data_IF_676989142300
#
_entry.id   IF_676989142300
#
_cell.length_a   1.000
_cell.length_b   1.000
_cell.length_c   1.000
_cell.angle_alpha   90.00
_cell.angle_beta   90.00
_cell.angle_gamma   90.00
#
_symmetry.space_group_name_H-M   'P 1'
#
loop_
_entity.id
_entity.type
_entity.pdbx_description
1 polymer ?
#
# COMPACT_ATOMS: atom_id res chain seq x y z
N UNK A 1 12.09 -13.10 -42.14
CA UNK A 1 13.28 -14.22 -41.35
C UNK A 1 13.05 -13.63 -40.12
N UNK A 2 12.93 -14.84 -39.15
CA UNK A 2 13.09 -14.90 -37.42
C UNK A 2 12.95 -13.26 -36.55
N UNK A 3 11.50 -13.51 -36.47
CA UNK A 3 11.50 -13.96 -34.98
C UNK A 3 12.71 -13.79 -33.33
N UNK A 4 12.66 -13.05 -33.00
CA UNK A 4 13.35 -12.36 -31.57
C UNK A 4 12.03 -12.82 -30.34
N UNK A 5 12.73 -13.97 -29.78
CA UNK A 5 12.10 -14.27 -28.40
C UNK A 5 13.46 -13.66 -27.29
N UNK A 6 13.26 -13.54 -27.00
CA UNK A 6 14.23 -13.37 -25.41
C UNK A 6 14.11 -12.02 -24.81
N UNK A 7 14.00 -11.46 -23.14
CA UNK A 7 13.77 -12.83 -22.17
C UNK A 7 13.20 -11.82 -20.84
N UNK A 8 12.17 -13.03 -20.21
CA UNK A 8 12.64 -13.04 -18.50
C UNK A 8 12.59 -11.68 -17.95
N UNK A 9 12.08 -11.09 -17.53
CA UNK A 9 12.82 -10.66 -16.19
C UNK A 9 11.45 -10.90 -15.23
N UNK A 10 11.40 -12.25 -14.31
CA UNK A 10 11.12 -12.58 -12.99
C UNK A 10 12.04 -12.20 -11.94
N UNK A 11 12.09 -10.97 -11.75
CA UNK A 11 12.08 -10.42 -10.29
C UNK A 11 10.53 -10.63 -9.21
N UNK A 12 10.29 -11.70 -8.74
CA UNK A 12 11.45 -12.00 -7.63
C UNK A 12 11.15 -10.91 -6.63
N UNK A 13 10.20 -11.49 -5.65
CA UNK A 13 9.49 -11.08 -4.53
C UNK A 13 8.77 -9.81 -4.10
N UNK A 14 7.53 -10.10 -3.66
CA UNK A 14 6.80 -10.07 -2.63
C UNK A 14 6.65 -11.05 -1.79
N UNK A 15 7.58 -10.75 -0.57
CA UNK A 15 7.35 -11.09 0.15
C UNK A 15 6.24 -10.78 0.99
N UNK A 16 4.98 -11.40 1.41
CA UNK A 16 3.75 -11.35 2.01
C UNK A 16 4.20 -11.06 3.64
N UNK A 17 5.41 -10.40 4.13
CA UNK A 17 5.00 -9.48 5.57
C UNK A 17 3.75 -8.83 5.86
N UNK A 18 2.60 -9.51 5.86
CA UNK A 18 1.58 -9.45 6.68
C UNK A 18 2.12 -9.52 8.69
N UNK A 19 2.96 -8.98 8.91
CA UNK A 19 2.86 -8.84 10.44
C UNK A 19 3.60 -7.76 11.02
N UNK A 20 3.30 -6.68 11.67
CA UNK A 20 3.65 -5.47 12.30
C UNK A 20 4.93 -5.63 13.30
N UNK A 21 5.72 -5.11 13.70
CA UNK A 21 6.64 -5.58 15.09
C UNK A 21 8.03 -4.37 14.35
N UNK A 22 7.93 -3.77 14.67
CA UNK A 22 9.46 -2.79 15.47
C UNK A 22 10.93 -2.99 14.33
N UNK A 23 11.41 -1.85 14.41
CA UNK A 23 12.48 -1.31 13.97
C UNK A 23 13.47 -2.37 13.20
N UNK A 24 13.62 -2.15 11.82
CA UNK A 24 15.55 -1.91 11.18
C UNK A 24 15.26 -1.49 9.60
N UNK A 25 16.29 -0.80 9.28
CA UNK A 25 16.42 0.28 8.45
C UNK A 25 16.50 -0.52 7.46
N UNK A 26 15.87 -0.23 6.24
CA UNK A 26 16.50 -0.04 4.48
C UNK A 26 15.38 0.53 4.00
N UNK A 27 16.30 1.94 3.32
CA UNK A 27 15.83 2.71 2.19
C UNK A 27 15.03 2.23 1.31
N UNK A 28 14.03 1.95 1.00
CA UNK A 28 13.36 2.22 -0.21
C UNK A 28 11.67 2.90 0.64
N UNK A 29 11.72 3.90 0.54
CA UNK A 29 10.47 5.13 1.38
C UNK A 29 8.75 4.71 0.92
N UNK A 30 8.58 3.49 1.15
CA UNK A 30 7.25 2.89 0.96
C UNK A 30 6.53 3.46 2.51
N UNK A 31 6.41 4.81 2.50
CA UNK A 31 5.25 5.32 3.67
C UNK A 31 4.10 4.38 4.03
N UNK A 32 4.23 3.10 4.61
CA UNK A 32 2.69 2.20 5.16
C UNK A 32 2.39 3.30 6.44
N UNK A 33 0.69 3.26 6.17
CA UNK A 33 0.10 3.82 7.08
C UNK A 33 -1.02 2.72 7.86
N UNK A 34 -1.29 2.42 8.80
CA UNK A 34 -2.13 1.62 9.51
C UNK A 34 -3.94 2.66 9.41
N UNK A 35 -4.89 2.45 8.94
CA UNK A 35 -5.98 3.41 9.19
C UNK A 35 -6.87 2.55 9.43
N UNK A 36 -7.28 2.73 10.68
CA UNK A 36 -8.39 2.50 11.31
C UNK A 36 -9.82 3.12 11.23
N UNK A 37 -10.99 2.88 10.72
CA UNK A 37 -12.04 3.19 10.48
C UNK A 37 -13.19 2.53 11.28
N UNK A 38 -14.09 3.13 12.02
CA UNK A 38 -15.38 2.38 12.83
C UNK A 38 -16.37 2.40 12.06
N UNK A 39 -16.79 1.24 11.86
CA UNK A 39 -18.27 1.09 10.82
C UNK A 39 -19.52 0.18 11.91
N UNK A 40 -20.45 1.02 12.32
CA UNK A 40 -21.30 0.79 13.14
C UNK A 40 -21.03 -0.10 14.26
N UNK A 41 -20.15 0.27 15.34
CA UNK A 41 -19.14 -0.66 16.45
C UNK A 41 -17.93 -1.59 15.87
N UNK A 42 -17.96 -1.94 14.66
CA UNK A 42 -16.51 -2.65 14.27
C UNK A 42 -15.61 -1.95 14.00
N UNK A 43 -14.59 -1.93 14.18
CA UNK A 43 -13.42 -1.22 13.58
C UNK A 43 -12.95 -2.26 12.90
N UNK A 44 -12.88 -1.79 11.47
CA UNK A 44 -11.86 -2.18 10.00
C UNK A 44 -10.81 -1.41 10.17
N UNK A 45 -10.15 -2.16 10.04
CA UNK A 45 -8.05 -2.23 9.83
C UNK A 45 -8.00 -2.37 8.51
N UNK A 46 -7.32 -1.07 8.02
CA UNK A 46 -6.64 -1.33 6.85
C UNK A 46 -5.17 -0.57 6.60
N UNK A 47 -4.33 -1.26 5.73
CA UNK A 47 -2.53 -0.50 5.55
C UNK A 47 -2.73 0.07 4.35
N UNK A 48 -2.46 1.08 4.29
CA UNK A 48 -2.13 2.10 2.83
C UNK A 48 -0.68 2.36 3.01
N UNK A 49 0.09 1.93 2.13
CA UNK A 49 1.58 2.05 1.39
C UNK A 49 1.57 3.00 -0.04
N UNK A 50 2.08 4.10 0.54
CA UNK A 50 2.68 4.35 -0.94
C UNK A 50 4.11 3.27 -1.40
N UNK A 51 3.84 3.35 -2.52
CA UNK A 51 4.73 2.55 -3.55
C UNK A 51 6.19 3.47 -3.99
N UNK A 52 5.70 4.79 -3.75
CA UNK A 52 6.80 5.54 -4.53
C UNK A 52 6.83 6.03 -6.02
N UNK A 53 6.34 4.98 -6.77
CA UNK A 53 6.01 5.08 -7.98
C UNK A 53 5.21 6.13 -8.85
N UNK A 54 3.93 6.88 -8.06
CA UNK A 54 3.00 7.19 -8.49
C UNK A 54 1.55 6.49 -8.15
N UNK A 55 1.44 4.86 -7.54
CA UNK A 55 0.63 4.87 -7.08
C UNK A 55 0.64 4.27 -5.44
N UNK A 56 -0.04 4.02 -4.61
CA UNK A 56 -0.15 3.33 -3.43
C UNK A 56 -0.76 1.99 -3.33
N UNK A 57 -0.74 0.64 -2.45
CA UNK A 57 -1.19 -0.27 -2.20
C UNK A 57 -1.82 -0.46 -0.75
N UNK A 58 -3.45 -0.33 -0.98
CA UNK A 58 -4.32 -0.75 0.10
C UNK A 58 -4.22 -1.95 -0.03
N UNK A 59 -4.20 -2.60 1.58
CA UNK A 59 -4.24 -3.95 2.26
C UNK A 59 -5.43 -3.71 3.38
N UNK A 60 -6.72 -4.84 2.61
CA UNK A 60 -8.02 -4.76 3.85
C UNK A 60 -8.44 -6.05 3.90
N UNK A 61 -8.27 -6.72 5.31
CA UNK A 61 -8.51 -8.16 5.56
C UNK A 61 -7.83 -9.39 4.46
N UNK A 62 -6.55 -8.44 4.37
CA UNK A 62 -5.34 -9.50 3.68
C UNK A 62 -5.90 -9.57 2.21
N UNK A 63 -6.63 -8.61 1.39
CA UNK A 63 -6.45 -8.36 0.19
C UNK A 63 -5.92 -7.09 0.08
N UNK A 64 -5.40 -7.34 -1.05
CA UNK A 64 -4.21 -6.16 -1.51
C UNK A 64 -4.58 -5.54 -2.61
N UNK A 65 -4.91 -4.09 -2.83
CA UNK A 65 -5.65 -3.54 -3.62
C UNK A 65 -4.40 -2.40 -4.36
N UNK A 66 -3.91 -2.00 -5.59
CA UNK A 66 -3.08 -0.89 -5.78
C UNK A 66 -3.73 -0.04 -6.44
N UNK A 67 -3.98 1.39 -6.31
CA UNK A 67 -4.59 2.65 -6.96
C UNK A 67 -3.68 3.51 -7.35
N UNK A 68 -4.00 3.88 -8.37
CA UNK A 68 -3.27 5.14 -8.80
C UNK A 68 -3.79 6.55 -7.86
N UNK A 69 -2.63 6.94 -7.92
CA UNK A 69 -2.60 8.53 -6.72
C UNK A 69 -3.68 9.50 -7.78
N UNK A 70 -3.47 9.50 -9.06
CA UNK A 70 -4.25 10.15 -10.26
C UNK A 70 -3.68 11.76 -10.09
N UNK A 71 -2.15 11.65 -9.58
CA UNK A 71 -2.28 13.52 -9.11
C UNK A 71 -2.07 13.87 -7.89
N UNK A 72 -2.94 13.34 -7.14
CA UNK A 72 -2.53 13.55 -5.46
C UNK A 72 -1.46 12.85 -4.87
N UNK A 73 -0.94 13.14 -3.74
CA UNK A 73 -0.04 12.90 -3.00
C UNK A 73 -0.29 11.69 -1.84
N UNK A 74 0.22 11.16 -1.48
CA UNK A 74 0.10 9.78 -0.25
C UNK A 74 -0.47 11.02 0.72
N UNK A 75 -0.26 11.74 1.02
CA UNK A 75 -0.76 12.61 1.98
C UNK A 75 -1.95 13.10 1.85
N UNK A 76 -2.59 12.98 0.90
CA UNK A 76 -3.43 13.81 0.78
C UNK A 76 -4.97 12.66 0.20
N UNK A 77 -4.34 11.44 0.46
CA UNK A 77 -5.34 10.29 0.20
C UNK A 77 -5.58 9.63 1.59
N UNK A 78 -4.33 9.91 2.50
CA UNK A 78 -4.38 9.43 3.94
C UNK A 78 -5.20 10.70 5.01
N UNK A 79 -5.04 11.99 4.39
CA UNK A 79 -6.16 12.67 4.98
C UNK A 79 -7.71 13.08 4.59
N UNK A 80 -7.70 12.24 3.17
CA UNK A 80 -9.22 11.95 2.59
C UNK A 80 -9.84 10.75 3.26
N UNK A 81 -8.97 9.68 4.13
CA UNK A 81 -9.44 8.59 4.75
C UNK A 81 -9.57 9.11 6.08
N UNK A 82 -8.82 10.02 6.75
CA UNK A 82 -9.21 10.90 7.85
C UNK A 82 -10.46 11.43 7.82
N UNK A 83 -11.06 12.34 7.41
CA UNK A 83 -12.05 13.11 6.53
C UNK A 83 -13.12 11.78 6.63
N UNK A 84 -13.28 10.83 6.28
CA UNK A 84 -14.01 9.64 6.25
C UNK A 84 -14.11 8.98 7.08
N UNK A 85 -13.40 9.41 8.53
CA UNK A 85 -13.47 8.86 9.85
C UNK A 85 -12.56 8.10 10.21
N UNK A 86 -11.77 7.78 9.10
CA UNK A 86 -10.49 6.70 9.49
C UNK A 86 -9.56 7.46 10.72
N UNK A 87 -8.86 6.40 10.98
CA UNK A 87 -7.78 7.10 11.90
C UNK A 87 -6.45 6.66 11.50
N UNK A 88 -5.35 7.17 10.95
CA UNK A 88 -3.86 6.50 10.62
C UNK A 88 -3.33 6.83 11.32
N UNK A 89 -2.04 5.99 11.47
CA UNK A 89 -1.14 5.94 12.35
C UNK A 89 0.35 5.48 11.42
#
# INVERSE_FOLDING_TARGET
>A
MKKFILGILTVGVLITTACGGSDDDNNSSNQCQTCNQDFGGENITSEICDNGDGTFTITFNGEEETEDLNGATFEEIIAAYEELGATCN
#
